data_IF_924166600090
#
_entry.id   IF_924166600090
#
_cell.length_a   1.000
_cell.length_b   1.000
_cell.length_c   1.000
_cell.angle_alpha   90.00
_cell.angle_beta   90.00
_cell.angle_gamma   90.00
#
_symmetry.space_group_name_H-M   'P 1'
#
loop_
_entity.id
_entity.type
_entity.pdbx_description
1 polymer ?
#
# COMPACT_ATOMS: atom_id res chain seq x y z
N UNK A 1 -77.13 9.35 -54.36
CA UNK A 1 -76.86 8.22 -53.88
C UNK A 1 -76.98 7.32 -52.67
N UNK A 2 -77.83 6.52 -52.17
CA UNK A 2 -78.10 5.83 -50.74
C UNK A 2 -77.38 4.70 -50.83
N UNK A 3 -75.90 4.91 -49.78
CA UNK A 3 -75.48 3.67 -49.24
C UNK A 3 -75.60 3.42 -47.66
N UNK A 4 -76.30 2.08 -47.54
CA UNK A 4 -76.59 1.51 -46.49
C UNK A 4 -75.58 1.12 -45.79
N UNK A 5 -75.82 1.85 -44.44
CA UNK A 5 -75.04 0.68 -43.28
C UNK A 5 -75.28 -0.86 -43.12
N UNK A 6 -74.26 -1.04 -43.25
CA UNK A 6 -73.79 -2.60 -42.55
C UNK A 6 -73.18 -2.12 -41.30
N UNK A 7 -73.92 -3.37 -40.60
CA UNK A 7 -73.85 -3.29 -39.24
C UNK A 7 -72.52 -4.02 -38.96
N UNK A 8 -71.31 -4.31 -38.97
CA UNK A 8 -70.22 -4.87 -38.12
C UNK A 8 -70.57 -5.48 -37.05
N UNK A 9 -70.27 -6.80 -36.68
CA UNK A 9 -70.76 -7.33 -35.71
C UNK A 9 -69.63 -7.02 -34.90
N UNK A 10 -70.21 -7.34 -33.22
CA UNK A 10 -69.20 -6.63 -32.54
C UNK A 10 -67.86 -7.95 -32.53
N UNK A 11 -66.94 -7.81 -32.62
CA UNK A 11 -66.05 -8.22 -32.49
C UNK A 11 -65.91 -8.93 -30.75
N UNK A 12 -65.98 -10.08 -31.13
CA UNK A 12 -65.53 -10.62 -29.29
C UNK A 12 -64.96 -10.20 -28.87
N UNK A 13 -65.24 -9.66 -27.35
CA UNK A 13 -64.37 -9.90 -26.08
C UNK A 13 -63.42 -10.97 -26.30
N UNK A 14 -62.54 -11.12 -26.61
CA UNK A 14 -61.68 -11.92 -26.18
C UNK A 14 -61.06 -11.49 -25.30
N UNK A 15 -61.16 -12.11 -23.96
CA UNK A 15 -60.11 -11.76 -22.83
C UNK A 15 -58.95 -12.77 -22.78
N UNK A 16 -57.90 -11.93 -23.73
CA UNK A 16 -56.44 -12.32 -23.38
C UNK A 16 -56.18 -11.63 -21.87
N UNK A 17 -55.94 -12.38 -20.39
CA UNK A 17 -55.72 -11.41 -19.52
C UNK A 17 -54.44 -11.26 -19.88
N UNK A 18 -54.08 -10.50 -20.16
CA UNK A 18 -52.79 -9.48 -20.73
C UNK A 18 -51.61 -10.36 -20.26
N UNK A 19 -50.88 -10.55 -21.02
CA UNK A 19 -49.42 -11.21 -20.82
C UNK A 19 -48.56 -9.73 -19.90
N UNK A 20 -48.73 -10.12 -18.83
CA UNK A 20 -47.59 -8.91 -17.64
C UNK A 20 -46.11 -9.21 -18.05
N UNK A 21 -45.47 -8.62 -18.86
CA UNK A 21 -44.37 -8.82 -19.55
C UNK A 21 -43.84 -8.35 -18.18
N UNK A 22 -43.52 -9.39 -17.28
CA UNK A 22 -42.45 -9.21 -15.95
C UNK A 22 -41.00 -8.38 -16.29
N UNK A 23 -41.52 -7.05 -15.75
CA UNK A 23 -40.16 -6.62 -16.33
C UNK A 23 -39.30 -6.89 -15.34
N UNK A 24 -38.15 -7.94 -15.11
CA UNK A 24 -36.96 -8.09 -14.24
C UNK A 24 -36.37 -7.23 -12.83
N UNK A 25 -36.79 -7.86 -11.94
CA UNK A 25 -37.28 -6.48 -10.99
C UNK A 25 -35.46 -5.73 -10.72
N UNK A 26 -36.00 -4.19 -11.53
CA UNK A 26 -35.06 -3.64 -10.83
C UNK A 26 -34.07 -3.16 -10.13
N UNK A 27 -33.23 -3.72 -9.48
CA UNK A 27 -32.15 -4.57 -8.49
C UNK A 27 -31.86 -2.78 -8.32
N UNK A 28 -32.50 -2.14 -7.08
CA UNK A 28 -32.11 -1.26 -6.62
C UNK A 28 -30.55 -1.08 -6.17
N UNK A 29 -30.03 -0.57 -6.11
CA UNK A 29 -28.75 -0.33 -5.83
C UNK A 29 -28.62 -0.48 -4.36
N UNK A 30 -28.70 -0.80 -3.61
CA UNK A 30 -28.34 -0.46 -1.75
C UNK A 30 -27.45 0.65 -2.13
N UNK A 31 -27.31 1.72 -1.85
CA UNK A 31 -26.51 2.53 -1.42
C UNK A 31 -25.56 2.64 -0.47
N UNK A 32 -25.18 1.72 0.41
CA UNK A 32 -24.30 1.65 1.40
C UNK A 32 -23.61 2.90 1.49
N UNK A 33 -24.01 3.62 2.74
CA UNK A 33 -23.80 5.00 3.17
C UNK A 33 -21.90 5.03 3.23
N UNK A 34 -21.47 5.84 2.49
CA UNK A 34 -19.97 5.99 1.70
C UNK A 34 -19.39 5.68 2.94
N UNK A 35 -19.46 6.85 4.16
CA UNK A 35 -18.84 6.46 5.60
C UNK A 35 -18.42 5.01 6.04
N UNK A 36 -19.71 4.20 5.73
CA UNK A 36 -19.61 2.53 6.20
C UNK A 36 -18.39 1.82 5.68
N UNK A 37 -18.15 2.49 4.17
CA UNK A 37 -17.34 1.46 3.07
C UNK A 37 -15.93 2.33 3.60
N UNK A 38 -15.57 3.48 3.76
CA UNK A 38 -14.70 3.98 4.24
C UNK A 38 -14.10 3.65 5.61
N UNK A 39 -14.82 3.90 6.32
CA UNK A 39 -14.90 2.92 7.79
C UNK A 39 -13.96 1.54 7.93
N UNK A 40 -14.80 0.49 7.03
CA UNK A 40 -14.27 -1.16 6.39
C UNK A 40 -13.26 -0.86 6.06
N UNK A 41 -12.86 0.30 5.14
CA UNK A 41 -11.76 0.01 4.34
C UNK A 41 -10.67 0.26 5.07
N UNK A 42 -10.36 0.58 5.96
CA UNK A 42 -9.81 1.71 6.44
C UNK A 42 -9.64 0.99 7.99
N UNK A 43 -10.33 0.03 8.66
CA UNK A 43 -10.26 -0.73 9.53
C UNK A 43 -9.81 -1.92 9.23
N UNK A 44 -9.62 -2.30 7.46
CA UNK A 44 -9.16 -3.79 6.86
C UNK A 44 -7.95 -4.01 6.58
N UNK A 45 -7.54 -2.45 6.23
CA UNK A 45 -6.15 -1.83 6.07
C UNK A 45 -5.32 -2.01 7.09
N UNK A 46 -5.76 -1.33 8.24
CA UNK A 46 -5.33 -0.74 9.61
C UNK A 46 -4.89 -1.84 10.75
N UNK A 47 -6.22 -2.80 10.85
CA UNK A 47 -6.12 -3.88 11.67
C UNK A 47 -5.25 -4.64 11.78
N UNK A 48 -5.24 -5.57 10.28
CA UNK A 48 -3.40 -6.15 10.48
C UNK A 48 -1.93 -6.34 11.12
N UNK A 49 -1.91 -4.75 10.33
CA UNK A 49 -0.95 -3.86 10.86
C UNK A 49 -0.76 -3.94 12.83
N UNK A 50 -2.18 -3.53 13.31
CA UNK A 50 -1.79 -2.96 14.20
C UNK A 50 -2.05 -4.54 15.30
N UNK A 51 -2.52 -5.62 15.07
CA UNK A 51 -2.45 -6.56 15.18
C UNK A 51 -1.33 -7.13 15.47
N UNK A 52 -0.79 -7.32 14.30
CA UNK A 52 0.62 -7.88 14.60
C UNK A 52 1.81 -6.81 15.22
N UNK A 53 1.38 -5.76 15.16
CA UNK A 53 2.46 -4.59 16.02
C UNK A 53 2.06 -4.90 17.62
N UNK A 54 0.89 -4.97 18.07
CA UNK A 54 0.36 -5.32 19.26
C UNK A 54 0.93 -6.88 19.78
N UNK A 55 0.75 -7.83 19.13
CA UNK A 55 1.48 -9.39 18.97
C UNK A 55 3.33 -8.89 19.43
N UNK A 56 3.40 -8.12 18.67
CA UNK A 56 4.62 -8.16 18.40
C UNK A 56 5.44 -7.32 19.89
N UNK A 57 4.95 -6.27 19.98
CA UNK A 57 4.96 -5.48 21.80
C UNK A 57 4.54 -6.36 22.48
N UNK A 58 3.58 -7.41 23.01
CA UNK A 58 3.27 -8.32 23.75
C UNK A 58 4.47 -9.20 23.98
N UNK A 59 4.91 -10.11 22.67
CA UNK A 59 5.62 -10.94 23.19
C UNK A 59 7.35 -10.49 23.25
N UNK A 60 7.49 -8.98 23.09
CA UNK A 60 8.96 -8.47 23.57
C UNK A 60 8.44 -8.25 24.78
N UNK A 61 7.07 -7.73 25.34
CA UNK A 61 7.21 -7.36 26.57
C UNK A 61 7.18 -8.37 28.10
N UNK A 62 6.65 -9.50 26.92
CA UNK A 62 6.79 -10.89 28.15
C UNK A 62 8.12 -11.45 28.47
N UNK A 63 9.16 -11.22 27.02
CA UNK A 63 10.56 -11.70 26.86
C UNK A 63 11.33 -10.55 27.72
N UNK A 64 10.78 -9.27 27.80
CA UNK A 64 12.20 -7.97 28.50
C UNK A 64 11.40 -8.53 30.18
N UNK A 65 10.31 -8.74 30.45
CA UNK A 65 9.78 -9.44 32.00
C UNK A 65 10.61 -10.21 32.27
N UNK A 66 10.92 -11.51 31.62
CA UNK A 66 11.68 -12.60 32.25
C UNK A 66 12.80 -12.53 31.71
N UNK A 67 13.39 -11.77 31.34
CA UNK A 67 14.96 -11.32 30.94
C UNK A 67 15.53 -9.99 31.71
N UNK A 68 16.62 -10.82 32.85
CA UNK A 68 16.65 -9.63 33.61
C UNK A 68 18.09 -8.76 32.67
N UNK A 69 17.81 -7.64 32.30
CA UNK A 69 18.27 -6.72 31.68
C UNK A 69 17.82 -6.29 30.50
N UNK A 70 16.68 -6.72 29.66
CA UNK A 70 16.46 -6.67 28.62
C UNK A 70 15.70 -5.51 28.77
N UNK A 71 15.60 -4.25 28.09
CA UNK A 71 14.90 -2.94 28.35
C UNK A 71 13.54 -3.40 27.61
N UNK A 72 12.29 -2.66 28.21
CA UNK A 72 10.72 -2.80 27.74
C UNK A 72 10.77 -1.73 26.12
N UNK A 73 9.81 -2.04 25.75
CA UNK A 73 9.55 -1.98 24.37
C UNK A 73 9.78 0.11 24.75
N UNK A 74 9.07 0.30 25.82
CA UNK A 74 8.91 1.99 25.92
C UNK A 74 10.38 2.21 26.40
N UNK A 75 11.06 1.53 27.48
CA UNK A 75 12.46 2.18 27.68
C UNK A 75 13.38 1.90 26.63
N UNK A 76 13.22 1.54 25.95
CA UNK A 76 13.80 1.04 24.30
C UNK A 76 13.61 2.47 24.10
N UNK A 77 12.61 3.08 23.59
CA UNK A 77 11.64 4.09 22.98
C UNK A 77 12.45 5.39 23.50
N UNK A 78 12.30 5.57 24.66
CA UNK A 78 12.89 6.80 25.59
C UNK A 78 14.24 7.16 25.31
N UNK A 79 15.43 5.50 25.05
CA UNK A 79 16.72 5.98 25.66
C UNK A 79 16.85 6.27 23.64
N UNK A 80 16.16 5.61 22.89
CA UNK A 80 16.36 5.92 20.98
C UNK A 80 15.93 7.37 21.48
N UNK A 81 15.23 7.94 22.07
CA UNK A 81 14.92 9.24 21.71
C UNK A 81 15.97 10.07 21.98
N UNK A 82 16.36 9.53 23.61
CA UNK A 82 17.55 10.52 23.92
C UNK A 82 18.83 10.81 23.26
N UNK A 83 19.15 9.31 22.72
CA UNK A 83 20.09 8.97 21.58
C UNK A 83 19.72 10.16 20.18
N UNK A 84 18.46 10.05 20.09
CA UNK A 84 18.40 10.72 18.55
C UNK A 84 18.02 12.18 18.86
N UNK A 85 18.01 12.53 19.66
CA UNK A 85 17.46 13.82 20.22
C UNK A 85 18.87 15.00 19.79
N UNK A 86 20.27 14.90 20.31
CA UNK A 86 21.54 15.46 19.64
C UNK A 86 22.04 14.15 18.81
N UNK A 87 22.14 14.06 17.69
CA UNK A 87 22.34 12.63 17.00
C UNK A 87 23.80 13.38 16.56
N UNK A 88 24.21 14.25 16.74
CA UNK A 88 25.61 15.59 16.12
C UNK A 88 26.45 15.51 17.36
N UNK A 89 26.29 15.30 18.70
CA UNK A 89 26.87 15.91 19.47
C UNK A 89 28.72 15.26 19.83
N UNK A 90 29.44 15.94 20.26
CA UNK A 90 30.85 15.33 20.89
C UNK A 90 31.11 16.17 21.83
N UNK A 91 31.35 15.03 22.67
CA UNK A 91 31.42 14.74 24.26
C UNK A 91 32.97 14.46 24.77
N UNK A 92 33.34 13.78 23.88
CA UNK A 92 34.88 13.54 23.84
C UNK A 92 35.24 12.42 22.48
N UNK A 93 36.31 12.41 22.98
CA UNK A 93 37.25 11.14 22.05
C UNK A 93 36.44 9.90 21.39
N UNK A 94 35.68 9.58 22.25
CA UNK A 94 35.41 7.75 22.61
C UNK A 94 33.51 8.34 22.89
N UNK A 95 33.17 9.66 22.44
CA UNK A 95 31.49 9.76 23.12
C UNK A 95 31.23 10.82 21.93
N UNK A 96 30.43 9.86 20.86
CA UNK A 96 30.35 11.08 19.55
C UNK A 96 29.03 10.84 19.37
N UNK A 97 28.00 11.18 18.89
CA UNK A 97 26.62 11.14 18.47
C UNK A 97 26.89 10.40 17.16
N UNK A 98 25.66 9.29 17.12
CA UNK A 98 25.35 8.52 16.04
C UNK A 98 25.23 8.82 14.38
N UNK A 99 25.24 10.15 14.65
CA UNK A 99 24.91 10.95 13.28
C UNK A 99 26.65 11.09 12.45
N UNK A 100 27.60 11.14 13.44
CA UNK A 100 28.59 11.66 12.99
C UNK A 100 29.17 10.04 12.22
N UNK A 101 28.68 8.96 12.81
CA UNK A 101 29.28 6.99 12.62
C UNK A 101 28.58 7.43 11.18
N UNK A 102 27.00 7.33 11.11
CA UNK A 102 26.18 7.33 9.74
C UNK A 102 26.90 8.17 8.79
N UNK A 103 27.21 9.54 8.97
CA UNK A 103 27.59 10.18 7.73
C UNK A 103 29.11 9.88 7.65
N UNK A 104 30.01 9.49 8.62
CA UNK A 104 31.41 8.89 7.98
C UNK A 104 30.78 7.28 7.00
N UNK A 105 30.20 6.50 7.55
CA UNK A 105 29.87 5.60 6.94
C UNK A 105 28.79 5.69 5.11
N UNK A 106 28.37 6.51 5.10
CA UNK A 106 27.21 7.10 4.27
C UNK A 106 28.28 7.84 3.28
N UNK A 107 29.69 8.50 3.78
CA UNK A 107 30.60 9.28 3.01
C UNK A 107 31.18 8.40 2.20
N UNK A 108 32.04 7.47 3.25
CA UNK A 108 32.59 6.13 2.44
C UNK A 108 31.80 5.23 1.29
N UNK A 109 30.68 4.74 1.39
CA UNK A 109 29.23 4.13 0.39
C UNK A 109 29.64 4.95 -0.68
N UNK A 110 29.42 7.19 -0.57
CA UNK A 110 29.13 7.92 -1.73
C UNK A 110 30.83 7.90 -2.23
N UNK A 111 32.14 8.07 -1.50
CA UNK A 111 33.09 7.89 -2.85
C UNK A 111 33.21 6.59 -3.21
N UNK A 112 33.20 5.81 -2.94
CA UNK A 112 33.08 4.23 -3.32
C UNK A 112 32.09 3.86 -5.12
N UNK A 113 30.82 4.71 -4.13
CA UNK A 113 30.22 4.23 -5.86
C UNK A 113 30.64 5.61 -6.56
N UNK A 114 30.50 6.83 -6.12
CA UNK A 114 30.90 7.71 -6.65
C UNK A 114 32.30 7.58 -7.67
N UNK A 115 33.19 6.76 -7.70
CA UNK A 115 34.56 6.73 -8.22
C UNK A 115 34.16 5.60 -9.30
N UNK A 116 33.54 3.85 -8.90
CA UNK A 116 33.38 3.07 -9.38
C UNK A 116 31.98 3.80 -10.41
N UNK A 117 31.14 4.66 -10.13
CA UNK A 117 30.15 5.17 -11.54
C UNK A 117 31.04 6.20 -12.56
N UNK A 118 32.16 6.83 -11.84
CA UNK A 118 33.09 7.73 -12.52
C UNK A 118 34.08 6.51 -13.71
N UNK A 119 34.22 5.61 -13.09
CA UNK A 119 35.13 4.71 -14.16
C UNK A 119 34.13 3.35 -15.23
N UNK A 120 33.11 2.65 -14.69
CA UNK A 120 32.63 2.16 -14.18
C UNK A 120 31.18 2.78 -15.61
N UNK A 121 30.79 3.48 -15.50
CA UNK A 121 29.55 4.05 -16.55
C UNK A 121 30.71 4.40 -18.13
N UNK A 122 31.60 4.74 -18.31
CA UNK A 122 32.51 5.02 -19.31
C UNK A 122 33.09 3.94 -19.80
N UNK A 123 33.46 2.82 -19.29
CA UNK A 123 34.06 1.88 -19.58
C UNK A 123 32.55 0.82 -20.12
N UNK A 124 31.72 0.56 -19.41
CA UNK A 124 30.43 -0.29 -19.91
C UNK A 124 29.63 0.47 -20.91
N UNK A 125 29.99 1.58 -21.31
CA UNK A 125 29.59 2.52 -22.09
C UNK A 125 30.29 1.89 -23.18
N UNK A 126 31.65 1.83 -23.52
CA UNK A 126 32.57 1.54 -24.14
C UNK A 126 32.33 -0.10 -24.73
N UNK A 127 31.95 -0.59 -23.70
CA UNK A 127 31.85 -2.22 -24.09
C UNK A 127 30.93 -2.78 -24.52
N UNK A 128 29.76 -1.87 -24.08
CA UNK A 128 28.12 -2.01 -24.27
C UNK A 128 27.95 -1.37 -26.22
N UNK A 129 29.09 -0.57 -26.32
CA UNK A 129 29.01 0.34 -27.63
C UNK A 129 29.65 -0.40 -28.87
N UNK A 130 30.57 -1.74 -28.32
CA UNK A 130 31.62 -2.38 -29.69
C UNK A 130 30.37 -3.75 -29.72
N UNK A 131 30.58 -3.77 -31.22
CA UNK A 131 29.88 -4.58 -31.57
C UNK A 131 30.24 -6.06 -31.95
N UNK A 132 30.74 -6.28 -30.48
CA UNK A 132 32.59 -7.28 -30.62
C UNK A 132 31.63 -9.00 -30.63
N UNK A 133 30.26 -8.66 -30.05
CA UNK A 133 29.36 -10.08 -29.30
C UNK A 133 28.21 -10.11 -30.31
N UNK A 134 27.89 -9.58 -31.55
CA UNK A 134 26.70 -9.76 -32.24
C UNK A 134 27.30 -10.33 -33.47
N UNK A 135 28.23 -10.92 -33.63
CA UNK A 135 28.99 -11.45 -34.74
C UNK A 135 29.86 -12.85 -33.90
N UNK A 136 29.04 -13.88 -33.70
CA UNK A 136 28.82 -14.81 -34.31
C UNK A 136 28.03 -15.79 -34.13
N UNK A 137 26.76 -15.83 -34.13
CA UNK A 137 25.71 -17.10 -34.13
C UNK A 137 24.64 -17.17 -35.22
#
# INVERSE_FOLDING_TARGET
>A
MKHAYKPQPPASADKAPGEIITLPPLQVRKTTPPLSRWLRDVTQRLLPPLLGLGLLLLGWQLAAMNSKGFPTPLSTLDSALTLFADPFYQDGPNDMGIGWNVLASLQRVAVGFGLAALAGIPLGFLIGRSLFFRADV
#
